data_IF_562902530665
#
_entry.id   IF_562902530665
#
_cell.length_a   1.000
_cell.length_b   1.000
_cell.length_c   1.000
_cell.angle_alpha   90.00
_cell.angle_beta   90.00
_cell.angle_gamma   90.00
#
_symmetry.space_group_name_H-M   'P 1'
#
loop_
_entity.id
_entity.type
_entity.pdbx_description
1 polymer ?
#
# COMPACT_ATOMS: atom_id res chain seq x y z
N UNK A 1 -7.89 -10.52 13.43
CA UNK A 1 -6.41 -10.70 14.21
C UNK A 1 -5.34 -9.93 12.80
N UNK A 2 -4.98 -8.93 13.12
CA UNK A 2 -4.74 -8.08 11.88
C UNK A 2 -3.25 -9.08 10.94
N UNK A 3 -3.19 -8.80 9.83
CA UNK A 3 -2.18 -9.60 8.86
C UNK A 3 -1.47 -9.08 9.01
N UNK A 4 -0.31 -9.91 9.37
CA UNK A 4 1.31 -9.21 9.01
C UNK A 4 1.35 -8.61 7.98
N UNK A 5 0.92 -8.01 6.99
CA UNK A 5 0.71 -7.12 6.16
C UNK A 5 1.39 -5.25 7.08
N UNK A 6 0.91 -5.42 8.09
CA UNK A 6 1.06 -3.80 8.73
C UNK A 6 2.73 -4.17 9.42
N UNK A 7 3.25 -5.36 9.57
CA UNK A 7 4.52 -5.43 10.30
C UNK A 7 5.12 -4.74 9.22
N UNK A 8 5.13 -3.56 8.68
CA UNK A 8 5.78 -2.26 7.64
C UNK A 8 6.52 -1.41 8.33
N UNK A 9 7.47 -1.94 9.25
CA UNK A 9 8.80 -1.09 9.56
C UNK A 9 9.82 -2.08 8.87
N UNK A 10 10.10 -1.37 7.48
CA UNK A 10 11.47 -1.06 6.89
C UNK A 10 11.54 -0.32 5.41
N UNK A 11 11.51 0.43 5.51
CA UNK A 11 11.86 1.26 4.43
C UNK A 11 12.33 0.60 2.87
N UNK A 12 12.08 1.08 1.44
CA UNK A 12 12.17 0.90 0.32
C UNK A 12 13.85 -0.17 0.59
N UNK A 13 14.54 0.53 0.76
CA UNK A 13 16.23 -0.30 0.73
C UNK A 13 15.79 -1.81 1.91
N UNK A 14 15.22 -1.98 2.35
CA UNK A 14 14.65 -3.11 3.17
C UNK A 14 13.78 -4.31 2.14
N UNK A 15 13.10 -3.71 0.80
CA UNK A 15 12.46 -4.54 0.42
C UNK A 15 12.64 -5.71 -0.41
N UNK A 16 12.25 -7.22 -0.66
CA UNK A 16 12.60 -8.32 -0.49
C UNK A 16 13.12 -8.12 -2.22
N UNK A 17 14.43 -9.20 -2.34
CA UNK A 17 15.01 -9.02 -3.61
C UNK A 17 14.25 -9.09 -4.91
N UNK A 18 13.14 -9.70 -4.37
CA UNK A 18 12.00 -10.39 -5.80
C UNK A 18 11.08 -9.46 -5.76
N UNK A 19 11.19 -8.09 -5.37
CA UNK A 19 10.52 -6.81 -5.44
C UNK A 19 10.90 -6.61 -6.08
N UNK A 20 12.49 -5.65 -6.01
CA UNK A 20 13.22 -5.33 -6.72
C UNK A 20 13.66 -5.84 -7.97
N UNK A 21 13.57 -7.00 -8.53
CA UNK A 21 13.81 -7.63 -9.70
C UNK A 21 12.77 -7.61 -10.47
N UNK A 22 11.41 -7.31 -9.97
CA UNK A 22 10.45 -8.07 -10.18
C UNK A 22 10.24 -9.03 -10.67
N UNK A 23 10.53 -10.17 -10.09
CA UNK A 23 10.68 -11.16 -10.52
C UNK A 23 9.08 -12.46 -9.87
N UNK A 24 8.37 -11.76 -9.05
CA UNK A 24 7.42 -12.55 -8.26
C UNK A 24 5.89 -11.30 -8.35
N UNK A 25 5.04 -12.06 -8.41
CA UNK A 25 4.04 -10.80 -8.31
C UNK A 25 3.31 -11.38 -6.69
N UNK A 26 2.97 -10.25 -6.52
CA UNK A 26 2.29 -9.71 -4.60
C UNK A 26 3.03 -8.58 -4.14
N UNK A 27 3.79 -8.32 -4.67
CA UNK A 27 5.26 -7.21 -3.91
C UNK A 27 4.58 -5.66 -4.49
N UNK A 28 4.06 -4.59 -3.20
CA UNK A 28 3.10 -4.01 -3.54
C UNK A 28 4.06 -2.58 -3.02
N UNK A 29 4.20 -1.53 -3.65
CA UNK A 29 4.70 0.02 -3.31
C UNK A 29 3.43 0.79 -3.00
N UNK A 30 3.58 1.14 -1.70
CA UNK A 30 2.70 2.27 -1.25
C UNK A 30 3.13 3.90 -1.41
N UNK A 31 2.17 4.66 -2.18
CA UNK A 31 2.43 5.95 -2.23
C UNK A 31 1.63 6.80 -2.07
N UNK A 32 1.24 8.26 -1.59
CA UNK A 32 0.15 9.34 -1.31
C UNK A 32 0.35 10.81 -2.06
N UNK A 33 -0.94 10.84 -2.83
CA UNK A 33 -0.55 11.99 -3.64
C UNK A 33 -1.70 13.02 -2.95
N UNK A 34 -1.32 14.66 -2.81
CA UNK A 34 -2.71 15.27 -2.34
C UNK A 34 -3.26 15.87 -3.41
N UNK A 35 -4.36 15.37 -2.94
CA UNK A 35 -5.74 16.24 -3.88
C UNK A 35 -5.10 17.88 -3.69
N UNK A 36 -4.97 18.21 -5.16
CA UNK A 36 -4.28 19.63 -5.07
C UNK A 36 -4.84 21.20 -4.66
N UNK A 37 -5.63 20.98 -3.21
CA UNK A 37 -6.62 22.37 -3.28
C UNK A 37 -5.73 22.74 -1.81
N UNK A 38 -5.15 23.26 -1.26
CA UNK A 38 -4.77 23.66 -0.23
C UNK A 38 -5.87 23.95 1.13
N UNK A 39 -6.93 23.25 0.59
CA UNK A 39 -7.83 23.44 1.73
C UNK A 39 -8.85 22.15 2.34
N UNK A 40 -8.06 21.24 1.40
CA UNK A 40 -8.30 20.14 1.88
C UNK A 40 -7.18 18.69 1.81
N UNK A 41 -7.45 18.06 3.29
CA UNK A 41 -6.08 17.09 3.90
C UNK A 41 -6.96 15.65 3.02
N UNK A 42 -7.41 15.61 2.22
CA UNK A 42 -7.50 14.34 1.02
C UNK A 42 -6.26 13.93 0.55
N UNK A 43 -6.26 13.10 0.19
CA UNK A 43 -5.13 12.72 -0.40
C UNK A 43 -5.11 11.00 -0.90
N UNK A 44 -4.94 10.86 -2.42
CA UNK A 44 -4.67 9.55 -3.25
C UNK A 44 -4.21 8.45 -2.36
N UNK A 45 -4.37 7.37 -1.65
CA UNK A 45 -3.26 6.06 -1.26
C UNK A 45 -3.31 5.47 -2.97
N UNK A 46 -1.73 5.34 -3.38
CA UNK A 46 -1.71 4.37 -4.73
C UNK A 46 -0.86 3.24 -3.57
N UNK A 47 -1.50 1.77 -4.57
CA UNK A 47 -0.49 0.69 -4.44
C UNK A 47 -0.35 0.47 -5.69
N UNK A 48 0.75 0.18 -5.70
CA UNK A 48 1.29 -0.07 -7.48
C UNK A 48 2.18 -1.42 -6.83
N UNK A 49 1.75 -2.85 -7.80
CA UNK A 49 2.39 -3.46 -7.86
C UNK A 49 3.78 -3.79 -8.76
N UNK A 50 5.15 -4.35 -7.99
CA UNK A 50 5.96 -4.34 -8.78
C UNK A 50 6.14 -4.83 -10.02
N UNK A 51 5.79 -6.10 -10.46
CA UNK A 51 5.83 -7.31 -11.46
C UNK A 51 5.02 -6.63 -12.41
N UNK A 52 3.69 -6.79 -12.13
CA UNK A 52 2.58 -6.77 -13.29
C UNK A 52 2.39 -5.28 -13.46
N UNK A 53 2.48 -3.98 -12.59
CA UNK A 53 2.80 -2.67 -12.51
C UNK A 53 1.11 -1.86 -12.37
N UNK A 54 0.47 -3.60 -12.05
CA UNK A 54 -0.86 -3.18 -11.68
C UNK A 54 -1.17 -1.84 -10.38
N UNK A 55 -2.38 -1.37 -10.85
CA UNK A 55 -2.45 -0.43 -9.55
C UNK A 55 -4.05 0.27 -9.03
N UNK A 56 -3.79 0.46 -7.73
CA UNK A 56 -5.06 0.62 -6.97
C UNK A 56 -4.95 2.16 -5.97
N UNK A 57 -6.12 2.27 -6.67
CA UNK A 57 -6.16 4.08 -6.04
C UNK A 57 -7.14 4.38 -5.28
N UNK A 58 -6.90 4.57 -4.08
CA UNK A 58 -8.50 4.99 -3.24
C UNK A 58 -7.98 6.58 -2.63
N UNK A 59 -8.81 7.32 -2.53
CA UNK A 59 -9.12 8.27 -1.53
C UNK A 59 -8.75 8.59 -0.30
N UNK A 60 -8.42 8.75 0.42
CA UNK A 60 -8.58 8.97 1.95
C UNK A 60 -8.36 9.96 2.32
N UNK A 61 -9.07 10.45 3.38
CA UNK A 61 -9.18 11.65 3.66
C UNK A 61 -7.26 12.65 4.43
N UNK A 62 -6.71 11.48 4.26
CA UNK A 62 -5.61 12.02 5.05
C UNK A 62 -4.17 11.43 5.19
N UNK A 63 -3.22 11.60 5.10
CA UNK A 63 -2.06 10.83 5.33
C UNK A 63 -1.46 9.75 6.50
N UNK A 64 -2.40 10.34 7.34
CA UNK A 64 -2.41 9.62 8.95
C UNK A 64 -2.27 7.91 8.68
N UNK A 65 -1.64 7.61 9.83
CA UNK A 65 -1.04 5.99 9.59
C UNK A 65 -2.76 5.22 9.90
N UNK A 66 -3.75 6.07 10.39
CA UNK A 66 -5.14 5.60 11.00
C UNK A 66 -5.77 5.88 9.75
N UNK A 67 -5.79 6.48 8.60
CA UNK A 67 -6.56 6.81 7.39
C UNK A 67 -6.36 5.82 6.64
N UNK A 68 -5.04 5.93 6.39
CA UNK A 68 -4.18 4.77 5.82
C UNK A 68 -4.53 3.18 6.21
N UNK A 69 -4.32 2.46 7.41
CA UNK A 69 -5.07 1.78 7.67
C UNK A 69 -5.80 0.68 7.53
N UNK A 70 -7.22 1.93 8.16
CA UNK A 70 -8.19 1.75 7.70
C UNK A 70 -8.49 1.78 6.37
N UNK A 71 -8.17 2.89 5.62
CA UNK A 71 -8.28 1.66 3.98
C UNK A 71 -7.98 0.66 3.28
N UNK A 72 -6.72 0.28 4.48
CA UNK A 72 -5.90 -1.31 4.13
C UNK A 72 -6.84 -2.02 4.40
N UNK A 73 -7.83 -2.00 5.72
CA UNK A 73 -8.91 -3.01 6.37
C UNK A 73 -9.42 -2.81 5.66
N UNK A 74 -10.51 -2.16 4.66
CA UNK A 74 -11.71 -1.32 4.02
C UNK A 74 -11.39 -2.69 2.90
N UNK A 75 -10.05 -2.70 1.91
CA UNK A 75 -9.39 -3.33 0.93
C UNK A 75 -9.52 -4.94 1.08
N UNK A 76 -8.66 -5.41 2.35
CA UNK A 76 -9.00 -6.81 2.79
C UNK A 76 -10.39 -7.47 3.25
N UNK A 77 -11.71 -6.37 3.79
CA UNK A 77 -12.77 -7.24 3.52
C UNK A 77 -13.19 -7.10 2.50
N UNK A 78 -12.80 -6.08 1.52
CA UNK A 78 -13.63 -6.05 0.09
C UNK A 78 -13.03 -7.19 -0.50
N UNK A 79 -12.15 -7.49 -0.39
CA UNK A 79 -11.35 -8.90 -1.50
C UNK A 79 -11.41 -10.21 -0.53
N UNK A 80 -11.37 -10.19 0.89
CA UNK A 80 -11.28 -11.35 1.74
C UNK A 80 -9.96 -11.78 1.85
N UNK A 81 -9.90 -12.30 3.27
CA UNK A 81 -8.38 -12.07 4.08
C UNK A 81 -7.64 -13.48 3.29
N UNK A 82 -8.32 -14.60 2.40
CA UNK A 82 -7.40 -15.36 2.20
C UNK A 82 -6.73 -14.51 0.61
N UNK A 83 -7.64 -14.40 0.10
CA UNK A 83 -7.30 -13.49 -1.15
C UNK A 83 -6.42 -12.43 -0.99
N UNK A 84 -6.50 -11.41 -0.07
CA UNK A 84 -6.20 -10.80 0.38
C UNK A 84 -4.60 -11.15 0.59
N UNK A 85 -4.15 -11.97 1.27
CA UNK A 85 -3.07 -12.16 1.66
C UNK A 85 -2.22 -13.05 0.59
N UNK A 86 -2.88 -13.79 -0.48
CA UNK A 86 -2.21 -13.77 -1.72
C UNK A 86 -1.67 -13.12 -2.71
N UNK A 87 -2.58 -11.75 -2.59
CA UNK A 87 -2.31 -10.75 -3.32
C UNK A 87 -1.46 -9.44 -3.28
N UNK A 88 -1.38 -9.55 -1.50
CA UNK A 88 -0.48 -8.68 -0.43
C UNK A 88 0.59 -9.25 0.10
N UNK A 89 1.77 -10.18 -0.53
CA UNK A 89 2.91 -10.83 -0.18
C UNK A 89 3.43 -9.48 1.27
N UNK A 90 4.01 -9.01 0.39
CA UNK A 90 4.26 -7.29 1.08
C UNK A 90 3.83 -6.06 0.13
N UNK A 91 3.60 -5.04 1.81
CA UNK A 91 3.23 -3.42 0.74
C UNK A 91 4.65 -2.47 1.49
N UNK A 92 5.01 -1.83 0.74
CA UNK A 92 6.38 -1.30 1.23
C UNK A 92 5.97 0.45 0.92
N UNK A 93 5.84 1.31 2.00
CA UNK A 93 5.76 2.90 2.19
C UNK A 93 6.81 3.44 0.82
N UNK A 94 6.53 3.80 0.24
CA UNK A 94 7.79 5.24 -0.48
C UNK A 94 8.16 6.20 0.73
N UNK A 95 9.43 6.07 1.09
CA UNK A 95 10.50 7.08 1.94
C UNK A 95 10.15 8.46 0.86
N UNK A 96 9.65 9.11 0.44
CA UNK A 96 9.83 10.18 -0.40
C UNK A 96 10.20 10.97 1.00
N UNK A 97 11.39 11.35 0.93
CA UNK A 97 12.04 12.31 1.95
C UNK A 97 11.84 13.82 1.75
#
# INVERSE_FOLDING_TARGET
KHSNALNASKSIEKRPKEANERTEVGHWEMDTVYSGNNCSKDCLLTLTERMTRAEIICKIPDRTAASVTGEIDKLERQIGSSKFRHMFKTITPDNGV
#
